data_IF_612930481111
#
_entry.id   IF_612930481111
#
_cell.length_a   1.000
_cell.length_b   1.000
_cell.length_c   1.000
_cell.angle_alpha   90.00
_cell.angle_beta   90.00
_cell.angle_gamma   90.00
#
_symmetry.space_group_name_H-M   'P 1'
#
loop_
_entity.id
_entity.type
_entity.pdbx_description
1 polymer ?
#
# COMPACT_ATOMS: atom_id res chain seq x y z
N UNK A 1 -5.22 -26.50 -4.68
CA UNK A 1 -4.41 -25.45 -4.78
C UNK A 1 -5.25 -24.08 -5.47
N UNK A 2 -6.30 -23.34 -5.04
CA UNK A 2 -6.58 -22.27 -5.81
C UNK A 2 -5.40 -21.55 -6.28
N UNK A 3 -5.21 -20.97 -7.26
CA UNK A 3 -4.45 -20.13 -7.56
C UNK A 3 -4.72 -18.69 -6.97
N UNK A 4 -3.83 -17.72 -6.79
CA UNK A 4 -4.24 -16.44 -6.78
C UNK A 4 -4.69 -15.86 -7.95
N UNK A 5 -5.45 -14.58 -7.61
CA UNK A 5 -5.94 -14.20 -9.04
C UNK A 5 -5.76 -12.86 -8.45
N UNK A 6 -5.68 -11.99 -9.30
CA UNK A 6 -5.36 -10.40 -9.52
C UNK A 6 -6.91 -10.03 -9.69
N UNK A 7 -6.98 -9.20 -8.63
CA UNK A 7 -8.41 -8.34 -8.77
C UNK A 7 -7.76 -7.07 -9.10
N UNK A 8 -9.38 -6.22 -10.02
CA UNK A 8 -8.85 -5.32 -10.82
C UNK A 8 -8.99 -3.85 -9.58
N UNK A 9 -7.84 -3.10 -9.33
CA UNK A 9 -7.43 -2.01 -8.23
C UNK A 9 -8.78 -0.82 -8.16
N UNK A 10 -9.39 -0.94 -9.28
CA UNK A 10 -10.41 0.56 -10.00
C UNK A 10 -9.29 1.75 -9.88
N UNK A 11 -10.10 2.49 -9.75
CA UNK A 11 -9.39 4.20 -9.60
C UNK A 11 -8.48 4.07 -8.44
N UNK A 12 -7.58 4.87 -8.19
CA UNK A 12 -6.47 5.42 -7.36
C UNK A 12 -6.31 6.38 -7.66
N UNK A 13 -7.28 7.27 -6.41
CA UNK A 13 -6.78 8.58 -7.38
C UNK A 13 -7.31 9.68 -5.52
N UNK A 14 -6.18 10.41 -4.87
CA UNK A 14 -6.07 11.15 -4.12
C UNK A 14 -6.08 12.38 -4.37
N UNK A 15 -6.20 13.28 -4.71
CA UNK A 15 -5.85 14.80 -5.05
C UNK A 15 -5.50 15.09 -5.87
N UNK A 16 -3.72 15.71 -6.08
CA UNK A 16 -2.95 15.63 -6.97
C UNK A 16 -1.99 14.19 -6.95
N UNK A 17 -2.60 13.40 -6.78
CA UNK A 17 -1.77 12.19 -6.65
C UNK A 17 -2.76 10.88 -7.48
N UNK A 18 -2.08 9.88 -8.06
CA UNK A 18 -2.59 8.87 -8.97
C UNK A 18 -1.78 7.99 -8.99
N UNK A 19 -2.23 6.67 -8.64
CA UNK A 19 -1.52 5.39 -8.61
C UNK A 19 -1.82 4.89 -9.56
N UNK A 20 -0.59 4.36 -10.76
CA UNK A 20 -1.25 3.96 -11.79
C UNK A 20 -0.50 2.70 -12.00
N UNK A 21 -1.37 1.25 -12.14
CA UNK A 21 -0.95 0.02 -12.03
C UNK A 21 0.48 -0.20 -13.14
N UNK A 22 1.64 -0.58 -13.12
CA UNK A 22 2.39 -0.65 -13.75
C UNK A 22 2.69 -2.44 -13.96
N UNK A 23 2.84 -3.10 -13.44
CA UNK A 23 2.72 -4.24 -12.67
C UNK A 23 2.20 -5.26 -12.07
N UNK A 24 1.86 -6.97 -12.29
CA UNK A 24 1.13 -7.83 -11.46
C UNK A 24 2.11 -9.02 -11.84
N UNK A 25 3.24 -8.91 -10.67
CA UNK A 25 3.67 -9.97 -10.28
C UNK A 25 3.37 -11.14 -9.42
N UNK A 26 3.06 -12.46 -10.42
CA UNK A 26 2.77 -13.55 -9.37
C UNK A 26 3.53 -14.16 -8.33
N UNK A 27 4.93 -13.48 -8.08
CA UNK A 27 5.70 -13.89 -7.06
C UNK A 27 6.61 -15.12 -7.72
N UNK A 28 7.48 -15.80 -6.73
CA UNK A 28 8.33 -16.80 -6.89
C UNK A 28 8.51 -17.26 -5.05
N UNK A 29 7.60 -18.30 -5.04
CA UNK A 29 7.89 -19.42 -4.02
C UNK A 29 8.91 -19.57 -3.69
N UNK A 30 9.63 -20.01 -4.76
CA UNK A 30 11.01 -20.36 -4.27
C UNK A 30 12.48 -19.64 -3.79
N UNK A 31 11.78 -18.37 -3.33
CA UNK A 31 12.31 -17.15 -3.67
C UNK A 31 11.60 -15.72 -2.44
N UNK A 32 10.61 -16.88 -2.04
CA UNK A 32 9.72 -16.26 -0.94
C UNK A 32 9.07 -15.20 -1.36
N UNK A 33 8.75 -15.04 -2.51
CA UNK A 33 8.23 -14.13 -3.28
C UNK A 33 6.84 -14.29 -2.97
N UNK A 34 6.09 -13.75 -2.81
CA UNK A 34 4.45 -13.40 -3.06
C UNK A 34 3.74 -12.83 -4.15
N UNK A 35 2.54 -12.96 -4.49
CA UNK A 35 1.96 -12.11 -5.42
C UNK A 35 2.18 -10.89 -5.27
N UNK A 36 2.16 -9.75 -6.31
CA UNK A 36 2.37 -8.06 -5.72
C UNK A 36 1.31 -7.34 -7.04
N UNK A 37 1.54 -6.27 -6.18
CA UNK A 37 1.24 -5.30 -7.16
C UNK A 37 1.71 -4.05 -7.31
N UNK A 38 2.36 -3.44 -8.21
CA UNK A 38 3.64 -2.56 -8.54
C UNK A 38 2.55 -1.38 -9.09
N UNK A 39 2.64 -0.19 -8.61
CA UNK A 39 2.33 1.11 -8.97
C UNK A 39 2.95 2.12 -9.37
N UNK A 40 2.78 2.96 -10.17
CA UNK A 40 3.77 4.57 -10.09
C UNK A 40 2.95 5.12 -9.42
N UNK A 41 3.66 6.18 -8.50
CA UNK A 41 2.92 7.56 -8.33
C UNK A 41 2.81 8.48 -9.45
N UNK A 42 1.99 8.84 -9.66
CA UNK A 42 1.54 10.15 -10.66
C UNK A 42 1.41 11.18 -10.29
N UNK A 43 1.95 12.24 -10.44
CA UNK A 43 0.81 13.46 -10.46
C UNK A 43 0.08 14.13 -11.47
N UNK A 44 -1.17 14.26 -10.50
CA UNK A 44 -3.18 14.11 -11.96
C UNK A 44 -2.37 15.33 -12.73
N UNK A 45 -1.93 16.76 -12.52
CA UNK A 45 -2.02 18.03 -13.51
C UNK A 45 -1.33 17.64 -14.85
N UNK A 46 0.06 16.99 -14.72
CA UNK A 46 1.03 16.78 -15.28
C UNK A 46 1.97 15.67 -15.72
N UNK A 47 1.46 14.45 -15.04
CA UNK A 47 1.89 13.04 -15.29
C UNK A 47 3.13 12.86 -15.08
N UNK A 48 3.56 13.29 -14.00
CA UNK A 48 4.98 13.26 -13.90
C UNK A 48 5.24 12.16 -12.46
N UNK A 49 5.93 11.37 -12.93
CA UNK A 49 6.49 10.46 -12.00
C UNK A 49 6.78 10.73 -10.54
N UNK A 50 6.26 10.45 -9.55
CA UNK A 50 7.00 10.98 -8.30
C UNK A 50 7.62 9.62 -7.31
N UNK A 51 7.31 8.49 -7.98
CA UNK A 51 7.78 7.58 -6.89
C UNK A 51 7.18 5.94 -7.51
N UNK A 52 7.25 5.18 -6.96
CA UNK A 52 6.32 3.97 -6.75
C UNK A 52 6.20 3.24 -4.90
N UNK A 53 4.48 2.24 -5.11
CA UNK A 53 4.39 1.75 -3.85
C UNK A 53 4.09 0.18 -4.29
N UNK A 54 4.15 -0.51 -3.88
CA UNK A 54 3.96 -2.41 -4.16
C UNK A 54 3.14 -2.82 -3.00
N UNK A 55 2.07 -3.06 -3.04
CA UNK A 55 0.98 -4.11 -2.53
C UNK A 55 1.34 -5.63 -2.69
N UNK A 56 1.53 -6.42 -1.56
CA UNK A 56 2.39 -7.78 -1.90
C UNK A 56 1.05 -8.28 -1.12
N UNK A 57 0.95 -9.70 -1.53
CA UNK A 57 -0.76 -10.28 -0.88
C UNK A 57 0.27 -11.72 -0.40
N UNK A 58 -0.42 -12.23 0.36
CA UNK A 58 0.36 -13.56 1.24
C UNK A 58 1.38 -13.75 2.26
N UNK A 59 1.72 -14.76 2.31
CA UNK A 59 2.49 -15.01 3.50
C UNK A 59 3.95 -15.63 3.21
N UNK A 60 5.06 -15.73 3.24
CA UNK A 60 6.26 -16.34 3.62
C UNK A 60 7.50 -15.73 4.40
N UNK A 61 8.27 -16.48 4.99
CA UNK A 61 9.34 -16.06 5.53
C UNK A 61 9.82 -14.56 5.36
N UNK A 62 10.03 -14.55 3.97
CA UNK A 62 10.47 -13.26 3.39
C UNK A 62 10.19 -12.46 3.61
N UNK A 63 8.62 -12.38 3.64
CA UNK A 63 7.37 -10.90 4.40
C UNK A 63 8.16 -10.64 5.48
N UNK A 64 8.03 -11.56 6.45
CA UNK A 64 8.70 -10.76 7.61
C UNK A 64 9.69 -9.73 7.86
N UNK A 65 10.48 -9.20 6.62
CA UNK A 65 11.74 -8.40 6.31
C UNK A 65 11.14 -7.43 5.52
N UNK A 66 10.10 -7.58 4.62
CA UNK A 66 9.66 -6.55 3.51
C UNK A 66 8.35 -5.94 3.63
N UNK A 67 7.47 -6.93 4.86
CA UNK A 67 5.78 -6.16 4.87
C UNK A 67 5.15 -6.44 3.41
N UNK A 68 3.90 -5.98 3.87
CA UNK A 68 3.01 -5.93 2.65
C UNK A 68 2.85 -4.62 1.49
N UNK A 69 3.18 -3.74 2.12
CA UNK A 69 3.21 -2.57 1.78
C UNK A 69 5.07 -1.61 0.91
N UNK A 70 5.60 -1.59 -0.18
CA UNK A 70 6.71 -1.02 0.02
C UNK A 70 6.56 0.05 -0.77
N UNK A 71 7.38 1.40 -0.45
CA UNK A 71 7.34 2.43 -0.87
C UNK A 71 8.63 3.46 -1.45
N UNK A 72 8.75 4.32 -2.82
CA UNK A 72 10.14 5.15 -2.85
C UNK A 72 9.27 6.48 -3.30
N UNK A 73 9.32 7.43 -3.01
CA UNK A 73 9.11 8.86 -3.22
C UNK A 73 10.26 9.50 -3.69
N UNK A 74 10.62 9.93 -5.38
CA UNK A 74 11.93 10.74 -5.05
C UNK A 74 12.23 11.78 -4.46
N UNK A 75 13.39 12.02 -4.39
CA UNK A 75 13.54 13.33 -3.26
C UNK A 75 13.51 14.53 -3.69
N UNK A 76 13.08 14.82 -4.93
CA UNK A 76 12.74 16.18 -5.52
C UNK A 76 11.01 16.44 -4.95
N UNK A 77 10.78 14.85 -4.71
CA UNK A 77 9.03 15.18 -4.48
C UNK A 77 8.85 14.74 -3.04
N UNK A 78 10.03 14.63 -1.99
CA UNK A 78 9.31 14.18 -0.65
C UNK A 78 8.81 15.31 0.21
N UNK A 79 8.06 15.37 1.16
CA UNK A 79 7.79 16.09 1.91
C UNK A 79 5.86 16.47 1.99
N UNK A 80 6.13 15.82 0.21
CA UNK A 80 3.59 16.19 0.18
C UNK A 80 3.29 14.90 0.85
N UNK A 81 3.87 13.88 1.42
CA UNK A 81 3.23 12.71 2.02
C UNK A 81 2.64 11.68 1.23
N UNK A 82 3.35 11.69 -0.09
CA UNK A 82 2.75 11.10 -1.12
C UNK A 82 2.94 8.80 -0.85
N UNK A 83 4.01 9.21 -0.26
CA UNK A 83 4.28 7.36 0.56
C UNK A 83 3.31 7.14 1.53
N UNK A 84 2.59 7.90 2.19
CA UNK A 84 1.47 8.20 3.44
C UNK A 84 0.37 7.78 2.35
N UNK A 85 -0.05 9.02 1.51
CA UNK A 85 -1.13 8.95 0.80
C UNK A 85 -1.49 7.42 0.08
N UNK A 86 -0.75 6.94 -0.82
CA UNK A 86 -0.65 5.80 -1.61
C UNK A 86 -0.63 4.80 -0.93
N UNK A 87 -0.43 4.44 0.32
CA UNK A 87 -0.71 3.55 0.92
C UNK A 87 -1.92 3.21 1.81
N UNK A 88 -2.60 4.45 2.17
CA UNK A 88 -4.06 4.66 2.16
C UNK A 88 -5.26 4.26 1.34
N UNK A 89 -4.46 4.62 -0.04
CA UNK A 89 -5.51 4.36 -1.46
C UNK A 89 -5.46 2.92 -1.56
N UNK A 90 -4.35 2.44 -0.63
CA UNK A 90 -4.27 0.55 -1.43
C UNK A 90 -5.36 -0.26 -0.47
N UNK A 91 -5.60 0.46 0.49
CA UNK A 91 -6.53 -0.56 1.62
C UNK A 91 -7.49 -1.26 1.46
N UNK A 92 -8.61 -0.23 0.19
CA UNK A 92 -9.55 -1.12 -0.14
C UNK A 92 -9.18 -2.87 -1.06
N UNK A 93 -8.04 -2.04 -1.37
CA UNK A 93 -7.67 -3.21 -2.29
C UNK A 93 -6.99 -4.74 -1.66
N UNK A 94 -6.66 -4.19 -0.44
CA UNK A 94 -5.99 -4.85 0.24
C UNK A 94 -6.80 -5.71 1.25
N UNK A 95 -8.14 -5.36 1.33
CA UNK A 95 -9.31 -5.32 2.12
C UNK A 95 -9.81 -6.34 1.28
N UNK A 96 -10.35 -6.34 0.38
CA UNK A 96 -10.83 -6.92 -0.82
C UNK A 96 -9.85 -8.59 -1.22
N UNK A 97 -8.53 -8.47 -0.71
CA UNK A 97 -7.70 -9.55 -0.86
C UNK A 97 -7.83 -10.60 0.62
N UNK A 98 -8.78 -9.76 1.41
CA UNK A 98 -8.83 -10.77 2.77
C UNK A 98 -8.13 -9.68 4.08
N UNK A 99 -7.01 -9.01 3.78
CA UNK A 99 -6.34 -8.52 4.88
C UNK A 99 -7.30 -7.82 5.58
N UNK A 100 -6.66 -8.05 7.31
CA UNK A 100 -7.54 -7.08 7.94
C UNK A 100 -5.89 -6.24 8.98
N UNK A 101 -5.23 -6.35 7.95
CA UNK A 101 -3.63 -5.52 8.77
C UNK A 101 -2.71 -5.72 7.23
N UNK A 102 -2.12 -4.88 7.70
CA UNK A 102 -1.20 -4.63 6.93
C UNK A 102 0.51 -4.65 7.75
N UNK A 103 1.59 -5.20 7.19
CA UNK A 103 3.10 -5.42 7.84
C UNK A 103 3.63 -4.15 6.81
N UNK A 104 4.19 -3.39 7.58
CA UNK A 104 5.25 -1.98 7.17
C UNK A 104 6.90 -2.25 7.66
N UNK A 105 7.86 -2.62 6.90
CA UNK A 105 8.77 -2.70 7.56
C UNK A 105 9.67 -1.51 6.69
N UNK A 106 10.75 -1.04 7.76
CA UNK A 106 11.88 0.03 7.71
C UNK A 106 12.67 -0.45 8.10
N UNK A 107 14.22 0.30 7.72
CA UNK A 107 15.27 0.47 8.48
C UNK A 107 15.23 0.93 9.52
N UNK A 108 16.37 0.69 10.74
CA UNK A 108 16.21 1.57 12.17
C UNK A 108 16.77 3.28 11.61
N UNK A 109 17.56 3.95 11.03
CA UNK A 109 18.06 4.52 10.68
C UNK A 109 16.84 5.39 9.51
N UNK A 110 15.71 5.20 8.85
CA UNK A 110 15.04 5.50 7.93
C UNK A 110 13.84 6.24 8.85
N UNK A 111 14.06 7.50 9.67
CA UNK A 111 13.22 7.94 10.23
C UNK A 111 12.07 8.22 9.39
N UNK A 112 12.74 8.80 7.76
CA UNK A 112 11.34 9.12 7.01
C UNK A 112 10.15 8.21 7.27
N UNK A 113 10.50 7.04 6.63
CA UNK A 113 9.29 5.61 6.48
C UNK A 113 8.68 5.85 7.75
N UNK A 114 9.72 5.70 8.91
CA UNK A 114 9.10 5.64 10.01
C UNK A 114 8.06 6.40 10.54
N UNK A 115 7.90 7.73 10.33
CA UNK A 115 7.33 8.82 10.23
C UNK A 115 5.97 8.53 9.24
N UNK A 116 6.34 8.43 7.96
CA UNK A 116 5.10 7.64 7.23
C UNK A 116 4.23 6.79 7.47
N UNK A 117 4.92 5.79 7.96
CA UNK A 117 4.33 4.35 8.68
C UNK A 117 3.22 4.87 9.84
N UNK A 118 4.10 5.55 10.63
CA UNK A 118 2.86 6.37 11.97
C UNK A 118 1.67 7.29 11.16
N UNK A 119 1.89 8.01 10.45
CA UNK A 119 1.05 8.59 10.00
C UNK A 119 0.11 8.16 9.14
N UNK A 120 0.14 6.56 8.98
CA UNK A 120 -0.89 5.98 8.11
C UNK A 120 -1.58 4.63 9.56
N UNK A 121 -1.29 5.32 10.57
CA UNK A 121 -1.51 4.54 11.95
C UNK A 121 -1.12 2.99 12.02
N UNK A 122 0.46 3.33 11.57
CA UNK A 122 1.24 1.80 12.13
C UNK A 122 1.63 2.25 13.36
N UNK A 123 1.51 1.12 13.80
CA UNK A 123 1.84 0.87 15.02
C UNK A 123 3.51 -0.36 14.98
N UNK A 124 4.61 0.69 15.94
CA UNK A 124 5.40 -0.14 15.81
C UNK A 124 5.70 -1.78 17.21
N UNK A 125 5.57 -2.92 16.21
CA UNK A 125 5.80 -3.99 17.10
C UNK A 125 6.94 -4.70 17.12
N UNK A 126 7.95 -4.66 16.51
CA UNK A 126 9.28 -5.11 17.17
C UNK A 126 10.35 -4.94 16.00
N UNK A 127 11.61 -5.46 16.77
CA UNK A 127 12.80 -5.52 16.01
C UNK A 127 13.25 -6.43 15.68
N UNK A 128 13.34 -7.19 14.29
CA UNK A 128 13.79 -8.72 13.67
C UNK A 128 15.53 -8.71 13.01
N UNK A 129 16.11 -9.21 13.37
CA UNK A 129 17.18 -9.60 12.13
C UNK A 129 16.78 -9.94 10.89
N UNK A 130 17.43 -9.58 10.27
CA UNK A 130 17.83 -10.02 8.97
C UNK A 130 18.57 -11.03 8.90
N UNK A 131 17.95 -12.68 8.34
CA UNK A 131 18.88 -13.26 8.77
C UNK A 131 20.33 -13.76 6.98
N UNK A 132 21.36 -14.28 7.45
CA UNK A 132 21.85 -14.19 6.22
C UNK A 132 21.37 -14.56 5.04
N UNK A 133 20.97 -15.49 5.21
CA UNK A 133 20.10 -16.08 3.35
C UNK A 133 19.01 -15.63 3.11
N UNK A 134 18.73 -14.43 3.65
CA UNK A 134 17.43 -13.49 2.90
C UNK A 134 18.38 -12.41 2.54
N UNK A 135 17.60 -12.16 1.02
CA UNK A 135 18.10 -11.42 0.15
C UNK A 135 18.37 -9.81 0.57
N UNK A 136 18.03 -9.64 1.53
CA UNK A 136 18.21 -8.09 1.82
C UNK A 136 19.36 -8.45 2.93
N UNK A 137 19.95 -9.05 3.28
CA UNK A 137 21.15 -9.41 4.06
C UNK A 137 22.07 -8.83 3.20
N UNK A 138 22.02 -9.42 1.79
CA UNK A 138 23.44 -8.99 0.83
C UNK A 138 23.20 -7.48 0.35
N UNK A 139 22.15 -6.76 1.01
CA UNK A 139 22.14 -5.64 0.46
C UNK A 139 22.74 -4.80 1.20
N UNK A 140 22.79 -5.04 2.48
CA UNK A 140 23.34 -4.35 4.02
C UNK A 140 22.24 -4.54 4.99
N UNK A 141 20.92 -4.45 4.72
CA UNK A 141 20.03 -5.08 5.55
C UNK A 141 20.52 -5.56 6.90
N UNK A 142 20.44 -5.46 8.14
CA UNK A 142 20.43 -5.86 9.08
C UNK A 142 19.72 -6.27 10.48
N UNK A 143 18.88 -5.18 10.32
CA UNK A 143 17.52 -5.12 11.37
C UNK A 143 16.04 -4.38 10.64
N UNK A 144 15.21 -5.05 10.68
CA UNK A 144 14.18 -4.25 10.07
C UNK A 144 12.96 -4.42 11.58
N UNK A 145 12.80 -2.74 11.41
CA UNK A 145 11.65 -2.27 12.60
C UNK A 145 10.07 -2.98 11.55
N UNK A 146 9.26 -3.49 12.73
CA UNK A 146 8.01 -4.14 11.90
C UNK A 146 6.91 -3.42 12.67
N UNK A 147 6.22 -2.78 11.81
CA UNK A 147 5.24 -2.27 12.20
C UNK A 147 3.44 -2.86 11.56
N UNK A 148 2.84 -2.28 12.68
CA UNK A 148 1.35 -3.10 12.47
C UNK A 148 0.52 -2.23 11.79
N UNK A 149 -0.01 -1.91 10.90
CA UNK A 149 -1.26 -0.75 10.23
C UNK A 149 -2.60 -1.68 10.43
N UNK A 150 -3.10 -1.21 11.57
CA UNK A 150 -4.76 -2.38 11.36
C UNK A 150 -5.51 -1.80 10.15
N UNK A 151 -6.28 -2.25 9.41
CA UNK A 151 -7.25 -1.92 8.16
C UNK A 151 -8.80 -2.23 8.68
N UNK A 152 -8.93 -3.34 9.20
CA UNK A 152 -10.27 -4.02 9.33
C UNK A 152 -10.73 -4.50 8.64
N UNK A 153 -11.78 -5.64 8.50
CA UNK A 153 -12.42 -6.02 7.05
C UNK A 153 -12.93 -5.15 6.45
N UNK A 154 -13.11 -5.58 5.14
CA UNK A 154 -13.96 -4.64 4.07
C UNK A 154 -15.41 -4.63 4.78
N UNK A 155 -16.16 -3.34 5.69
CA UNK A 155 -17.19 -3.28 6.21
C UNK A 155 -17.86 -3.25 4.85
N UNK A 156 -19.12 -4.29 4.63
CA UNK A 156 -19.85 -4.65 4.32
C UNK A 156 -21.10 -3.49 3.54
N UNK A 157 -20.98 -2.64 2.28
CA UNK A 157 -21.45 -1.75 2.13
C UNK A 157 -22.74 -2.42 1.51
N UNK A 158 -23.90 -1.87 2.43
CA UNK A 158 -24.96 -2.10 1.69
C UNK A 158 -25.44 -1.64 0.48
N UNK A 159 -26.11 -2.41 -0.41
CA UNK A 159 -26.41 -1.94 -1.31
C UNK A 159 -27.64 -1.18 -1.40
N UNK A 160 -27.51 0.26 -1.70
CA UNK A 160 -29.04 1.08 -1.34
C UNK A 160 -28.65 1.99 -2.80
N UNK A 161 -28.68 1.41 -3.69
CA UNK A 161 -29.06 2.86 -4.88
C UNK A 161 -30.33 3.21 -4.64
N UNK A 162 -30.33 4.38 -4.65
CA UNK A 162 -31.84 5.62 -4.12
C UNK A 162 -31.28 6.84 -4.72
N UNK A 163 -31.61 6.87 -6.08
CA UNK A 163 -31.55 8.35 -6.61
C UNK A 163 -32.63 9.50 -5.71
N UNK A 164 -32.13 10.16 -4.83
CA UNK A 164 -33.18 11.18 -4.44
C UNK A 164 -32.81 12.20 -5.91
N UNK A 165 -34.48 12.32 -6.16
CA UNK A 165 -34.60 13.21 -7.35
C UNK A 165 -34.49 14.90 -6.44
N UNK A 166 -33.65 16.10 -7.20
CA UNK A 166 -34.12 17.28 -7.27
C UNK A 166 -35.09 17.57 -7.89
N UNK A 167 -35.78 18.04 -6.97
CA UNK A 167 -36.97 18.52 -7.35
C UNK A 167 -37.33 20.14 -6.68
N UNK A 168 -36.36 20.81 -7.92
CA UNK A 168 -36.35 22.89 -7.90
C UNK A 168 -37.75 22.77 -8.69
N UNK A 169 -38.97 23.46 -8.28
CA UNK A 169 -39.95 24.25 -8.36
C UNK A 169 -39.97 25.57 -7.69
N UNK A 170 -39.21 26.96 -8.14
CA UNK A 170 -39.72 28.11 -7.44
C UNK A 170 -40.89 28.66 -7.82
N UNK A 171 -41.34 28.77 -6.93
CA UNK A 171 -42.28 29.89 -7.18
C UNK A 171 -42.43 31.37 -7.38
N UNK A 172 -42.11 31.68 -8.12
CA UNK A 172 -42.76 33.70 -8.33
C UNK A 172 -43.85 34.05 -8.17
N UNK A 173 -43.87 35.14 -7.27
CA UNK A 173 -44.96 35.64 -7.32
C UNK A 173 -44.58 36.73 -6.33
#
# INVERSE_FOLDING_TARGET
>A
MQRFQFLDPGELVDGDLRLALALCYQGNAALGMVPSYEFHMRRVPDGVRLGAVSLRIGESEHMIYVGNIGYGVAEEHRGHRYAARSTLLLVPLARRHGLTELWITTDPDNWASQRTIELVGGQYVESVLVPPHDSLYGRGDRIKLRYRVPIGPESGTEQGGSAARFDGAGAMA
#
